data_IF_866299808043
#
_entry.id   IF_866299808043
#
_cell.length_a   1.000
_cell.length_b   1.000
_cell.length_c   1.000
_cell.angle_alpha   90.00
_cell.angle_beta   90.00
_cell.angle_gamma   90.00
#
_symmetry.space_group_name_H-M   'P 1'
#
loop_
_entity.id
_entity.type
_entity.pdbx_description
1 polymer ?
#
# COMPACT_ATOMS: atom_id res chain seq x y z
N UNK A 1 7.51 -47.54 -27.11
CA UNK A 1 9.00 -46.82 -26.73
C UNK A 1 9.40 -46.37 -26.24
N UNK A 2 9.68 -46.43 -24.77
CA UNK A 2 10.52 -45.38 -23.89
C UNK A 2 12.03 -46.07 -24.06
N UNK A 3 13.15 -45.51 -24.50
CA UNK A 3 14.32 -45.70 -23.64
C UNK A 3 15.28 -44.50 -24.39
N UNK A 4 15.71 -44.02 -23.11
CA UNK A 4 16.87 -43.45 -23.16
C UNK A 4 16.74 -42.23 -22.51
N UNK A 5 17.63 -41.72 -21.42
CA UNK A 5 18.23 -41.09 -20.39
C UNK A 5 19.10 -41.88 -19.50
N UNK A 6 20.13 -41.57 -19.63
CA UNK A 6 20.97 -42.16 -18.57
C UNK A 6 22.54 -40.74 -19.15
N UNK A 7 22.67 -40.05 -18.72
CA UNK A 7 24.19 -39.34 -18.59
C UNK A 7 23.90 -38.26 -17.96
N UNK A 8 24.08 -38.46 -16.25
CA UNK A 8 24.74 -37.16 -15.38
C UNK A 8 25.83 -38.03 -14.53
N UNK A 9 26.39 -38.10 -14.29
CA UNK A 9 27.46 -38.39 -13.26
C UNK A 9 28.78 -37.29 -14.40
N UNK A 10 29.04 -36.26 -13.09
CA UNK A 10 30.27 -35.79 -13.43
C UNK A 10 30.12 -34.20 -12.71
N UNK A 11 30.36 -34.21 -11.00
CA UNK A 11 30.29 -33.28 -10.24
C UNK A 11 31.20 -33.79 -9.10
N UNK A 12 32.25 -34.39 -9.31
CA UNK A 12 33.04 -34.13 -8.15
C UNK A 12 34.61 -33.27 -8.44
N UNK A 13 34.96 -32.36 -7.64
CA UNK A 13 35.64 -31.75 -7.46
C UNK A 13 35.62 -30.22 -7.09
N UNK A 14 35.12 -29.96 -5.82
CA UNK A 14 35.38 -28.97 -4.96
C UNK A 14 36.04 -29.65 -3.18
N UNK A 15 37.43 -29.90 -3.81
CA UNK A 15 37.90 -30.03 -2.54
C UNK A 15 39.41 -29.30 -2.49
N UNK A 16 39.05 -27.77 -1.75
CA UNK A 16 40.40 -27.44 -1.70
C UNK A 16 40.17 -25.97 -1.25
N UNK A 17 39.18 -25.28 -0.21
CA UNK A 17 39.56 -24.54 0.75
C UNK A 17 39.46 -24.42 2.20
N UNK A 18 40.46 -25.36 2.71
CA UNK A 18 41.16 -25.02 4.16
C UNK A 18 42.15 -23.98 4.07
N UNK A 19 42.11 -23.19 4.97
CA UNK A 19 43.42 -21.91 5.18
C UNK A 19 42.55 -20.57 4.91
N UNK A 20 41.81 -20.20 5.97
CA UNK A 20 41.54 -18.70 6.39
C UNK A 20 41.94 -19.35 8.05
N UNK A 21 42.95 -18.24 8.15
CA UNK A 21 43.68 -18.55 9.73
C UNK A 21 42.73 -16.98 10.44
N UNK A 22 41.80 -17.56 11.30
CA UNK A 22 41.05 -16.61 12.21
C UNK A 22 41.70 -15.40 13.25
N UNK A 23 43.19 -15.59 13.36
CA UNK A 23 43.89 -15.19 14.69
C UNK A 23 44.13 -13.56 13.96
N UNK A 24 43.59 -12.73 13.50
CA UNK A 24 44.37 -11.44 13.34
C UNK A 24 43.16 -10.39 12.65
N UNK A 25 41.94 -10.42 13.63
CA UNK A 25 41.13 -9.30 13.77
C UNK A 25 40.81 -9.34 15.25
N UNK A 26 41.57 -8.94 16.31
CA UNK A 26 41.52 -8.47 17.36
C UNK A 26 41.82 -6.86 17.76
N UNK A 27 41.53 -6.01 17.03
CA UNK A 27 41.34 -4.33 16.54
C UNK A 27 40.44 -3.90 17.60
N UNK A 28 40.74 -3.48 18.51
CA UNK A 28 39.96 -2.38 19.32
C UNK A 28 38.52 -1.60 18.95
N UNK A 29 37.63 -2.28 19.95
CA UNK A 29 36.54 -1.76 19.81
C UNK A 29 37.11 -0.67 20.27
N UNK A 30 36.99 0.77 20.41
CA UNK A 30 36.77 1.82 21.00
C UNK A 30 35.37 2.15 21.64
N UNK A 31 35.46 2.08 22.83
CA UNK A 31 33.69 2.96 23.97
C UNK A 31 33.95 3.84 22.72
N UNK A 32 32.69 4.00 21.88
CA UNK A 32 31.92 5.01 21.57
C UNK A 32 31.56 5.90 22.08
N UNK A 33 32.05 7.24 23.14
CA UNK A 33 31.56 8.32 24.13
C UNK A 33 30.29 8.82 23.60
N UNK A 34 29.02 7.99 24.01
CA UNK A 34 27.58 8.97 23.70
C UNK A 34 27.38 10.47 23.85
N UNK A 35 28.43 11.00 24.42
CA UNK A 35 28.28 12.02 25.29
C UNK A 35 28.29 13.14 24.25
N UNK A 36 28.91 12.87 23.03
CA UNK A 36 29.43 13.87 21.75
C UNK A 36 27.84 14.14 21.11
N UNK A 37 27.09 13.46 21.35
CA UNK A 37 25.58 13.31 20.08
C UNK A 37 24.46 14.47 20.83
N UNK A 38 24.80 14.98 21.89
CA UNK A 38 24.20 16.21 22.54
C UNK A 38 24.27 17.61 21.62
N UNK A 39 24.16 17.34 20.67
CA UNK A 39 24.53 18.15 19.49
C UNK A 39 23.90 18.63 18.05
N UNK A 40 22.91 17.70 17.98
CA UNK A 40 22.46 17.58 16.48
C UNK A 40 21.06 18.28 16.75
N UNK A 41 21.09 19.54 16.30
CA UNK A 41 19.81 20.41 16.36
C UNK A 41 18.38 19.63 15.52
N UNK A 42 17.68 18.86 15.69
CA UNK A 42 16.37 18.34 15.23
C UNK A 42 15.54 19.56 14.66
N UNK A 43 16.02 20.78 14.86
CA UNK A 43 15.14 21.49 13.76
C UNK A 43 15.55 21.76 12.31
N UNK A 44 16.94 21.26 12.16
CA UNK A 44 17.22 21.33 10.76
C UNK A 44 16.53 19.53 9.82
N UNK A 45 15.58 18.76 10.34
CA UNK A 45 14.92 17.96 9.66
C UNK A 45 13.59 18.46 9.45
N UNK A 46 12.97 19.54 9.76
CA UNK A 46 11.66 20.10 9.88
C UNK A 46 11.38 20.04 8.36
N UNK A 47 12.22 20.03 7.23
CA UNK A 47 12.00 20.15 5.77
C UNK A 47 12.06 18.78 5.02
N UNK A 48 11.99 17.96 5.44
CA UNK A 48 11.36 16.63 5.15
C UNK A 48 10.64 16.03 5.80
N UNK A 49 9.62 16.73 6.02
CA UNK A 49 8.30 15.86 6.88
C UNK A 49 7.50 15.13 6.29
N UNK A 50 7.80 13.95 5.32
CA UNK A 50 6.55 13.27 5.35
C UNK A 50 6.29 12.25 6.40
N UNK A 51 5.84 12.34 7.28
CA UNK A 51 4.79 12.08 8.37
C UNK A 51 4.85 10.53 8.22
N UNK A 52 5.67 9.89 8.99
CA UNK A 52 5.09 8.42 8.61
C UNK A 52 3.60 7.75 9.21
N UNK A 53 3.37 6.93 8.33
CA UNK A 53 1.80 6.75 8.16
C UNK A 53 1.66 5.81 9.75
N UNK A 54 0.30 6.09 10.10
CA UNK A 54 -0.32 5.56 11.82
C UNK A 54 -1.06 4.54 11.12
N UNK A 55 -1.32 3.49 11.99
CA UNK A 55 -2.12 2.47 11.75
C UNK A 55 -3.00 2.40 12.59
N UNK A 56 -4.13 2.02 12.51
CA UNK A 56 -5.42 1.40 13.67
C UNK A 56 -4.52 0.17 14.64
N UNK A 57 -5.12 0.37 15.89
CA UNK A 57 -4.43 -0.35 16.92
C UNK A 57 -4.62 -1.62 16.90
N UNK A 58 -5.94 -1.84 16.01
CA UNK A 58 -6.53 -3.16 15.53
C UNK A 58 -5.55 -4.35 14.37
N UNK A 59 -4.63 -4.01 13.75
CA UNK A 59 -3.02 -4.27 13.43
C UNK A 59 -2.30 -4.85 13.93
N UNK A 60 -2.31 -3.86 15.22
CA UNK A 60 -0.67 -4.31 16.10
C UNK A 60 -0.82 -5.67 16.57
N UNK A 61 0.27 -6.17 16.21
CA UNK A 61 0.51 -7.91 17.02
C UNK A 61 -1.00 -8.27 16.31
N UNK A 62 -1.87 -8.50 15.06
CA UNK A 62 -2.78 -8.84 14.12
C UNK A 62 -1.79 -10.04 13.63
N UNK A 63 -2.16 -11.53 14.31
CA UNK A 63 -1.74 -12.81 12.83
C UNK A 63 -2.19 -12.46 11.83
N UNK A 64 -3.47 -11.63 11.22
CA UNK A 64 -4.20 -11.46 10.06
C UNK A 64 -3.20 -10.63 8.91
N UNK A 65 -2.32 -9.55 9.69
CA UNK A 65 -1.73 -8.58 9.41
C UNK A 65 0.01 -8.69 8.79
N UNK A 66 -0.25 -8.87 8.04
CA UNK A 66 1.65 -9.39 7.79
C UNK A 66 2.12 -8.50 7.30
N UNK A 67 2.33 -6.81 7.25
CA UNK A 67 3.06 -6.02 6.55
C UNK A 67 2.39 -4.77 7.16
N UNK A 68 2.67 -3.90 7.35
CA UNK A 68 2.49 -2.28 7.23
C UNK A 68 3.26 -1.26 6.38
N UNK A 69 2.78 -0.27 5.63
CA UNK A 69 3.23 0.17 4.58
C UNK A 69 3.52 1.55 5.49
N UNK A 70 4.98 2.32 5.68
CA UNK A 70 5.18 3.35 6.82
C UNK A 70 4.87 4.67 6.01
N UNK A 71 5.65 4.35 4.43
CA UNK A 71 5.93 5.94 3.83
C UNK A 71 4.60 5.08 2.52
N UNK A 72 3.23 5.31 2.43
CA UNK A 72 2.59 5.16 1.44
C UNK A 72 2.74 6.85 0.87
N UNK A 73 2.30 6.76 -0.85
CA UNK A 73 2.08 7.97 -1.60
C UNK A 73 1.18 7.43 -2.73
N UNK A 74 -0.02 8.82 -3.37
CA UNK A 74 -0.49 8.23 -4.22
C UNK A 74 -0.04 7.45 -5.60
N UNK A 75 0.94 7.45 -5.71
CA UNK A 75 1.83 6.77 -6.91
C UNK A 75 0.67 6.62 -8.67
N UNK A 76 0.10 7.84 -8.93
CA UNK A 76 -1.10 8.42 -9.90
C UNK A 76 -0.65 8.34 -11.19
N UNK A 77 1.10 7.90 -10.65
CA UNK A 77 1.80 8.22 -12.57
C UNK A 77 2.11 6.74 -12.69
N UNK A 78 1.86 5.59 -11.68
CA UNK A 78 2.32 4.59 -11.74
C UNK A 78 2.13 3.73 -12.81
N UNK A 79 2.81 3.26 -13.81
CA UNK A 79 2.25 2.37 -15.11
C UNK A 79 2.10 0.96 -14.87
N UNK A 80 2.54 -0.20 -13.26
CA UNK A 80 2.33 -0.84 -12.96
C UNK A 80 3.81 -2.01 -13.20
N UNK A 81 4.08 -2.77 -12.36
CA UNK A 81 5.05 -3.64 -12.68
C UNK A 81 5.91 -3.74 -13.99
N UNK A 82 6.95 -3.78 -14.19
CA UNK A 82 7.76 -3.70 -15.76
C UNK A 82 6.97 -3.03 -16.75
N UNK A 83 6.06 -1.81 -16.45
CA UNK A 83 5.78 -0.86 -17.66
C UNK A 83 6.21 0.05 -17.36
N UNK A 84 7.00 0.70 -17.03
CA UNK A 84 7.83 1.72 -16.29
C UNK A 84 8.88 2.05 -17.68
N UNK A 85 9.11 2.65 -18.61
CA UNK A 85 10.23 3.00 -19.84
C UNK A 85 10.39 1.47 -20.09
N UNK A 86 9.19 0.56 -21.31
CA UNK A 86 9.04 0.00 -22.16
C UNK A 86 9.51 0.19 -23.37
N UNK A 87 9.43 1.61 -23.53
CA UNK A 87 9.27 1.50 -24.90
C UNK A 87 7.98 1.82 -25.31
N UNK A 88 6.80 1.73 -24.65
CA UNK A 88 5.37 1.67 -24.89
C UNK A 88 4.99 3.23 -23.65
N UNK A 89 3.89 3.97 -23.94
CA UNK A 89 3.33 4.61 -23.21
C UNK A 89 2.32 3.89 -22.73
N UNK A 90 1.74 4.02 -21.21
CA UNK A 90 0.77 3.28 -20.43
C UNK A 90 -0.13 4.12 -19.78
N UNK A 91 -1.11 3.95 -20.15
CA UNK A 91 -2.17 5.30 -19.40
C UNK A 91 -1.96 5.06 -18.18
N UNK A 92 -2.01 5.95 -17.08
CA UNK A 92 -1.61 5.70 -15.87
C UNK A 92 -2.90 6.93 -15.29
N UNK A 93 -3.45 6.91 -13.90
CA UNK A 93 -4.33 8.04 -13.32
C UNK A 93 -3.88 8.86 -13.35
N UNK A 94 -2.54 9.39 -13.63
CA UNK A 94 -2.39 10.82 -13.81
C UNK A 94 -2.85 11.04 -15.29
N UNK A 95 -2.62 10.68 -16.22
CA UNK A 95 -2.71 11.31 -17.32
C UNK A 95 -4.55 11.36 -17.74
N UNK A 96 -5.73 10.15 -16.65
CA UNK A 96 -6.82 11.16 -16.62
C UNK A 96 -7.30 12.15 -16.30
N UNK A 97 -7.72 12.96 -16.79
CA UNK A 97 -8.86 13.94 -16.83
C UNK A 97 -10.31 13.63 -17.04
N UNK A 98 -10.96 14.13 -16.32
CA UNK A 98 -12.70 14.21 -16.32
C UNK A 98 -13.17 15.52 -17.48
N UNK A 99 -13.85 15.00 -17.83
CA UNK A 99 -15.17 15.40 -19.02
C UNK A 99 -16.25 16.21 -18.21
N UNK A 100 -16.27 16.50 -17.18
CA UNK A 100 -17.20 17.42 -16.20
C UNK A 100 -16.55 17.83 -15.08
N UNK A 101 -16.59 18.64 -14.54
CA UNK A 101 -16.53 19.36 -13.25
C UNK A 101 -17.21 18.24 -12.28
N UNK A 102 -16.32 18.45 -10.60
CA UNK A 102 -17.03 17.77 -9.93
C UNK A 102 -17.97 17.83 -9.51
N UNK A 103 -19.12 17.02 -10.22
CA UNK A 103 -20.81 17.07 -9.76
C UNK A 103 -21.08 16.97 -8.39
N UNK A 104 -20.80 17.02 -7.43
CA UNK A 104 -21.10 17.95 -6.06
C UNK A 104 -20.53 19.27 -5.79
N UNK A 105 -19.47 19.34 -6.17
CA UNK A 105 -18.53 20.64 -5.53
C UNK A 105 -18.38 20.76 -4.39
N UNK A 106 -18.92 20.35 -3.39
CA UNK A 106 -18.89 20.28 -2.32
C UNK A 106 -17.47 19.77 -1.28
N UNK A 107 -17.22 20.38 -0.58
CA UNK A 107 -15.65 19.70 -0.01
C UNK A 107 -16.50 18.69 1.09
N UNK A 108 -15.40 17.87 1.23
CA UNK A 108 -16.00 16.52 2.18
C UNK A 108 -16.12 17.43 3.47
N UNK A 109 -16.96 16.43 4.13
CA UNK A 109 -17.50 17.30 5.68
C UNK A 109 -16.42 16.16 6.92
N UNK A 110 -16.20 15.36 6.59
CA UNK A 110 -15.19 14.55 7.01
C UNK A 110 -14.84 13.52 6.51
N UNK A 111 -13.75 12.76 6.94
CA UNK A 111 -12.27 12.06 6.61
C UNK A 111 -12.62 10.29 7.37
N UNK A 112 -12.60 8.99 6.54
CA UNK A 112 -12.54 8.23 6.86
C UNK A 112 -11.46 7.50 6.17
N UNK A 113 -10.53 7.05 6.63
CA UNK A 113 -9.22 6.21 6.31
C UNK A 113 -9.47 4.86 6.89
N UNK A 114 -9.35 3.99 5.93
CA UNK A 114 -9.18 2.34 5.89
C UNK A 114 -7.89 2.01 5.42
N UNK A 115 -7.64 0.78 6.07
CA UNK A 115 -6.32 0.15 5.53
C UNK A 115 -6.57 -1.35 4.83
N UNK A 116 -6.62 -1.53 3.72
CA UNK A 116 -6.14 -2.93 3.03
C UNK A 116 -5.22 -3.45 3.94
N UNK A 117 -5.44 -4.92 4.47
CA UNK A 117 -4.78 -5.59 5.33
C UNK A 117 -4.82 -6.88 4.76
N UNK A 118 -3.56 -7.75 5.26
CA UNK A 118 -3.78 -9.34 4.67
C UNK A 118 -2.50 -9.99 5.32
N UNK A 119 -2.81 -11.39 4.75
CA UNK A 119 -2.32 -12.51 5.70
C UNK A 119 -1.70 -13.19 4.26
N UNK A 120 -0.52 -13.64 3.65
CA UNK A 120 -0.39 -13.92 2.36
C UNK A 120 -0.20 -15.26 2.48
N UNK A 121 0.04 -15.91 3.02
CA UNK A 121 0.25 -17.37 3.00
C UNK A 121 -1.40 -17.96 3.18
N UNK A 122 -2.04 -17.47 4.08
CA UNK A 122 -3.80 -17.71 4.15
C UNK A 122 -4.71 -17.39 2.95
N UNK A 123 -4.12 -16.58 2.27
CA UNK A 123 -5.02 -15.96 1.27
C UNK A 123 -6.44 -14.99 1.94
N UNK A 124 -6.31 -14.58 2.85
CA UNK A 124 -6.61 -13.32 3.75
C UNK A 124 -6.33 -12.00 4.09
N UNK A 125 -8.12 -11.50 3.51
CA UNK A 125 -7.68 -10.02 2.85
C UNK A 125 -8.76 -9.19 4.49
N UNK A 126 -8.60 -8.19 4.72
CA UNK A 126 -9.70 -7.58 5.65
C UNK A 126 -9.20 -5.76 5.51
N UNK A 127 -10.41 -5.11 6.10
CA UNK A 127 -10.19 -4.00 6.46
C UNK A 127 -9.23 -3.81 7.85
N UNK A 128 -8.12 -2.74 7.93
CA UNK A 128 -8.00 -2.41 9.25
C UNK A 128 -7.13 -3.66 10.36
N UNK A 129 -7.45 -4.50 9.63
CA UNK A 129 -7.05 -6.02 10.53
C UNK A 129 -8.41 -6.46 10.80
N UNK A 130 -9.10 -6.23 10.64
CA UNK A 130 -10.43 -6.40 10.60
C UNK A 130 -11.71 -7.66 9.70
N UNK A 131 -11.55 -8.86 9.99
CA UNK A 131 -12.63 -9.87 8.94
C UNK A 131 -13.80 -9.32 8.62
N UNK A 132 -14.00 -9.55 7.57
CA UNK A 132 -15.62 -9.37 6.81
C UNK A 132 -16.64 -9.30 8.25
N UNK A 133 -16.53 -10.60 8.52
CA UNK A 133 -17.67 -11.35 9.37
C UNK A 133 -17.55 -10.88 11.05
N UNK A 134 -16.97 -10.02 11.19
CA UNK A 134 -16.63 -9.19 12.47
C UNK A 134 -16.53 -8.07 12.22
N UNK A 135 -16.48 -7.28 11.31
CA UNK A 135 -16.37 -5.91 10.69
C UNK A 135 -17.64 -5.00 11.04
N UNK A 136 -17.44 -3.74 11.74
CA UNK A 136 -18.61 -3.01 12.05
C UNK A 136 -19.14 -2.31 10.79
N UNK A 137 -20.10 -1.79 9.80
CA UNK A 137 -20.26 -1.53 8.97
C UNK A 137 -20.24 0.11 8.70
N UNK A 138 -19.28 0.32 7.76
CA UNK A 138 -18.91 1.99 7.22
C UNK A 138 -20.31 2.69 7.94
N UNK A 139 -20.44 3.90 8.26
CA UNK A 139 -21.82 4.40 8.47
C UNK A 139 -21.64 5.71 7.59
N UNK A 140 -22.60 5.75 6.92
CA UNK A 140 -22.39 7.66 6.37
C UNK A 140 -24.21 8.00 6.30
N UNK A 141 -24.37 9.20 6.48
CA UNK A 141 -25.49 9.87 6.90
C UNK A 141 -25.84 9.97 5.30
N UNK A 142 -27.03 10.35 4.73
CA UNK A 142 -28.20 10.74 3.42
C UNK A 142 -27.21 11.87 3.65
N UNK A 143 -26.98 11.91 2.30
CA UNK A 143 -26.61 13.51 1.70
C UNK A 143 -25.61 13.89 1.94
N UNK A 144 -24.56 13.42 2.62
CA UNK A 144 -22.93 13.84 3.34
C UNK A 144 -22.06 13.86 2.32
N UNK A 145 -21.03 14.23 2.04
CA UNK A 145 -19.71 14.42 1.03
C UNK A 145 -18.66 14.08 1.66
N UNK A 146 -18.32 12.93 1.48
CA UNK A 146 -17.09 12.26 2.79
C UNK A 146 -15.90 11.94 1.98
N UNK A 147 -14.73 12.03 2.45
CA UNK A 147 -13.37 11.55 1.94
C UNK A 147 -12.79 10.41 2.49
N UNK A 148 -12.57 9.46 1.43
CA UNK A 148 -12.24 8.07 1.63
C UNK A 148 -10.99 8.05 1.79
N UNK A 149 -9.94 7.56 2.51
CA UNK A 149 -8.76 7.57 1.75
C UNK A 149 -8.27 6.19 2.26
N UNK A 150 -7.79 5.27 1.25
CA UNK A 150 -7.34 3.76 1.28
C UNK A 150 -5.66 4.10 1.37
N UNK A 151 -5.18 3.21 2.63
CA UNK A 151 -4.32 2.73 2.57
C UNK A 151 -3.35 1.20 2.57
N UNK A 152 -2.54 0.82 1.04
CA UNK A 152 -2.59 -0.54 1.06
C UNK A 152 -1.13 -1.06 1.59
N UNK A 153 -1.66 -2.01 2.64
CA UNK A 153 -0.26 -2.04 3.81
C UNK A 153 0.04 -3.58 3.40
N UNK A 154 -0.51 -4.16 2.03
CA UNK A 154 -0.19 -5.26 1.36
C UNK A 154 0.64 -5.75 0.63
N UNK A 155 1.29 -6.68 0.02
CA UNK A 155 1.78 -6.86 -1.23
C UNK A 155 1.28 -6.87 -2.36
N UNK A 156 0.09 -6.72 -2.29
CA UNK A 156 -0.66 -7.46 -3.52
C UNK A 156 -1.80 -6.17 -3.70
N UNK A 157 -2.02 -5.79 -5.57
CA UNK A 157 -2.42 -4.89 -5.80
C UNK A 157 -4.42 -5.08 -5.27
N UNK A 158 -4.83 -4.19 -5.23
CA UNK A 158 -6.49 -4.13 -4.75
C UNK A 158 -7.60 -3.66 -5.28
N UNK A 159 -8.26 -3.64 -6.63
CA UNK A 159 -9.18 -2.88 -6.90
C UNK A 159 -10.15 -2.68 -6.26
N UNK A 160 -10.37 -2.00 -5.49
CA UNK A 160 -11.47 -1.60 -4.05
C UNK A 160 -13.03 -0.57 -4.84
N UNK A 161 -14.01 -1.78 -5.15
CA UNK A 161 -15.48 -1.44 -5.73
C UNK A 161 -16.05 -0.80 -4.40
N UNK A 162 -17.11 0.16 -3.86
CA UNK A 162 -17.59 0.81 -3.42
C UNK A 162 -19.35 0.15 -4.50
N UNK A 163 -20.09 -0.07 -3.96
CA UNK A 163 -21.26 -0.62 -4.42
C UNK A 163 -22.25 1.43 -4.31
N UNK A 164 -23.08 1.37 -4.90
CA UNK A 164 -23.75 2.50 -4.47
C UNK A 164 -24.08 4.21 -4.86
N UNK A 165 -22.52 4.39 -4.90
CA UNK A 165 -22.42 5.26 -5.13
C UNK A 165 -20.86 5.50 -5.54
N UNK A 166 -20.42 6.75 -6.32
CA UNK A 166 -19.36 6.88 -7.00
C UNK A 166 -18.72 7.39 -6.42
N UNK A 167 -17.03 7.09 -6.84
CA UNK A 167 -15.68 7.48 -6.24
C UNK A 167 -14.99 8.32 -6.95
N UNK A 168 -15.32 9.78 -6.42
CA UNK A 168 -14.50 10.71 -7.27
C UNK A 168 -13.00 11.01 -6.76
N UNK A 169 -12.46 10.19 -7.67
CA UNK A 169 -10.69 10.45 -7.60
C UNK A 169 -10.24 11.78 -7.21
N UNK A 170 -8.97 12.15 -6.07
CA UNK A 170 -8.67 12.81 -6.17
C UNK A 170 -7.11 13.08 -6.17
N UNK A 171 -6.94 14.34 -6.80
CA UNK A 171 -5.43 14.35 -6.79
C UNK A 171 -4.29 14.83 -5.75
N UNK A 172 -3.26 14.74 -6.07
CA UNK A 172 -2.06 14.47 -4.95
C UNK A 172 -2.36 15.93 -3.97
N UNK A 173 -3.40 16.75 -4.19
CA UNK A 173 -3.53 18.16 -3.89
C UNK A 173 -5.29 17.85 -2.99
N UNK A 174 -5.40 16.73 -3.14
CA UNK A 174 -7.44 16.66 -2.85
C UNK A 174 -7.91 17.21 -3.07
N UNK A 175 -7.79 17.86 -4.94
CA UNK A 175 -8.64 18.46 -5.74
C UNK A 175 -9.49 16.98 -6.29
N UNK A 176 -10.43 17.24 -7.36
CA UNK A 176 -11.49 16.33 -7.81
C UNK A 176 -10.07 15.82 -8.86
N UNK A 177 -10.60 15.07 -9.34
CA UNK A 177 -9.65 14.37 -10.41
C UNK A 177 -10.37 13.33 -11.95
N UNK A 178 -11.04 12.75 -11.18
CA UNK A 178 -12.04 12.07 -12.31
C UNK A 178 -12.68 11.29 -11.53
N UNK A 179 -13.92 10.71 -12.00
CA UNK A 179 -15.30 10.03 -11.38
C UNK A 179 -15.00 8.41 -12.08
N UNK A 180 -14.70 7.08 -10.77
CA UNK A 180 -14.57 6.08 -10.84
C UNK A 180 -15.42 5.51 -10.15
N UNK A 181 -16.01 4.04 -10.50
CA UNK A 181 -16.60 3.44 -9.50
C UNK A 181 -15.08 2.17 -8.75
N UNK A 182 -14.31 1.97 -9.36
CA UNK A 182 -13.28 1.26 -9.30
C UNK A 182 -11.97 1.99 -8.87
N UNK A 183 -11.25 2.12 -7.52
CA UNK A 183 -10.29 2.52 -7.69
C UNK A 183 -9.25 1.26 -7.37
N UNK A 184 -8.35 1.10 -8.02
CA UNK A 184 -6.56 -0.01 -7.81
C UNK A 184 -6.18 0.86 -6.74
N UNK A 185 -5.29 -0.06 -6.38
CA UNK A 185 -4.56 0.18 -4.60
C UNK A 185 -3.50 -0.81 -5.11
N UNK A 186 -2.26 0.07 -5.57
CA UNK A 186 -1.01 -0.96 -5.91
C UNK A 186 -0.27 -1.16 -4.30
N UNK A 187 0.86 -2.20 -4.08
CA UNK A 187 1.15 -1.78 -2.49
C UNK A 187 1.83 -0.31 -2.19
N UNK A 188 1.56 -0.36 -1.07
CA UNK A 188 2.07 1.02 -0.70
C UNK A 188 1.92 2.44 -1.17
N UNK A 189 0.44 2.13 -1.69
CA UNK A 189 -0.10 3.25 -2.27
C UNK A 189 -1.57 3.72 -1.09
N UNK A 190 -1.51 4.83 -1.22
CA UNK A 190 -2.36 5.98 -0.38
C UNK A 190 -3.26 6.82 -1.01
N UNK A 191 -4.52 6.75 -1.59
CA UNK A 191 -5.11 6.94 -2.58
C UNK A 191 -6.15 7.82 -1.98
N UNK A 192 -6.73 8.98 -2.12
CA UNK A 192 -7.89 9.26 -1.46
C UNK A 192 -9.23 9.65 -2.97
N UNK A 193 -10.18 9.21 -2.34
CA UNK A 193 -11.67 9.95 -3.48
C UNK A 193 -12.77 10.28 -2.52
N UNK A 194 -13.94 10.76 -2.76
CA UNK A 194 -14.82 11.48 -2.42
C UNK A 194 -15.84 10.89 -3.29
N UNK A 195 -16.84 10.85 -1.91
CA UNK A 195 -18.52 9.62 -2.06
C UNK A 195 -19.40 10.80 -1.52
N UNK A 196 -20.46 11.24 -2.65
CA UNK A 196 -21.60 11.75 -2.08
C UNK A 196 -22.87 10.75 -1.45
N UNK A 197 -23.07 10.84 -0.41
CA UNK A 197 -24.35 9.47 -0.13
C UNK A 197 -24.89 9.79 -0.26
N UNK A 198 -25.75 9.90 -1.59
CA UNK A 198 -26.90 9.88 -1.97
C UNK A 198 -27.47 8.96 -2.35
N UNK A 199 -27.45 7.38 -1.72
CA UNK A 199 -28.34 6.30 -2.33
C UNK A 199 -28.70 5.32 -0.70
N UNK A 200 -29.80 5.45 -0.40
CA UNK A 200 -29.85 4.71 0.83
C UNK A 200 -29.86 3.26 0.37
N UNK A 201 -29.72 2.66 1.65
CA UNK A 201 -29.48 1.01 1.78
C UNK A 201 -28.22 0.55 2.27
N UNK A 202 -27.89 -0.82 2.42
CA UNK A 202 -26.72 -1.14 2.47
C UNK A 202 -26.05 -1.74 1.50
N UNK A 203 -24.78 -1.30 0.93
CA UNK A 203 -24.16 -1.10 0.09
C UNK A 203 -22.73 -2.13 0.27
N UNK A 204 -22.42 -3.12 -0.84
CA UNK A 204 -21.32 -4.14 -0.58
C UNK A 204 -20.08 -3.19 -0.51
N UNK A 205 -18.93 -3.08 -0.04
CA UNK A 205 -17.67 -2.38 -0.13
C UNK A 205 -15.95 -3.33 -0.40
N UNK A 206 -16.17 -3.49 -1.62
CA UNK A 206 -15.03 -5.03 -1.69
C UNK A 206 -14.14 -5.08 -2.38
N UNK A 207 -12.72 -5.62 -2.22
CA UNK A 207 -12.43 -5.88 -3.73
C UNK A 207 -12.80 -6.25 -4.64
N UNK A 208 -12.52 -6.18 -6.30
CA UNK A 208 -13.14 -6.87 -7.51
C UNK A 208 -12.01 -8.00 -7.82
N UNK A 209 -10.99 -8.24 -7.06
CA UNK A 209 -10.73 -9.86 -7.35
C UNK A 209 -11.40 -10.74 -6.54
N UNK A 210 -11.95 -11.92 -7.18
CA UNK A 210 -12.38 -12.69 -6.33
C UNK A 210 -11.60 -13.60 -6.13
N UNK A 211 -11.19 -13.30 -4.56
CA UNK A 211 -10.47 -14.47 -3.87
C UNK A 211 -10.59 -15.01 -2.92
#
# INVERSE_FOLDING_TARGET
>A
GMSGMSGMSGMSGMSGMSGMDHSSMQGDMGTMDHSKMAGMDHSAMSGMGASMQTHPASEEGNPLVDMQTMMPTPKLDDPGIGLRENGRRVLTYADLKSTFEDPDGRKPSRTIELHLTGHMEKFSWSFDGVPFADAEPVRLKYGERVRIILVNDTMMTHPIHLHGMWSDLEDENGNFKVRKHTIDMPPGTKRSYRVTADALGRWAYHCHLLL
#
